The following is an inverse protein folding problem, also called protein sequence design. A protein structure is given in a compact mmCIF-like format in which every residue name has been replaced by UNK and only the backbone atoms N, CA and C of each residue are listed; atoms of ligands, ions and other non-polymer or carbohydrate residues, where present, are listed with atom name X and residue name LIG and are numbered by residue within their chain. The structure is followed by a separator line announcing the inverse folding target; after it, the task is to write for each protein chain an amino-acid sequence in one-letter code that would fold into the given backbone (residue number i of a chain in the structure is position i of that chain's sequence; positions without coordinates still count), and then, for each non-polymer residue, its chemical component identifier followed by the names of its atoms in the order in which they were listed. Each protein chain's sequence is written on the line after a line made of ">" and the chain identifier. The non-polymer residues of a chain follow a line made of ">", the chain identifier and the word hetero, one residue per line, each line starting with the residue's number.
data_IF_627095770649
#
_entry.id   IF_627095770649
#
_cell.length_a   1.000
_cell.length_b   1.000
_cell.length_c   1.000
_cell.angle_alpha   90.00
_cell.angle_beta   90.00
_cell.angle_gamma   90.00
#
_symmetry.space_group_name_H-M   'P 1'
#
loop_
_entity.id
_entity.type
_entity.pdbx_description
1 polymer ?
#
# COMPACT_ATOMS: atom_id res chain seq x y z
N UNK A 1 5.45 57.58 -32.90
CA UNK A 1 5.03 56.65 -31.75
C UNK A 1 3.94 56.05 -32.79
N UNK A 2 4.01 54.30 -33.25
CA UNK A 2 3.06 53.63 -34.57
C UNK A 2 2.18 53.36 -33.71
N UNK A 3 1.48 53.35 -34.37
CA UNK A 3 -0.17 52.80 -34.33
C UNK A 3 -0.31 51.51 -34.47
N UNK A 4 -0.78 50.92 -33.00
CA UNK A 4 -0.57 49.57 -33.52
C UNK A 4 -2.36 49.16 -33.25
N UNK A 5 -2.79 47.87 -34.68
CA UNK A 5 -3.61 47.69 -35.56
C UNK A 5 -4.07 46.59 -34.42
N UNK A 6 -5.58 46.11 -34.62
CA UNK A 6 -6.05 45.05 -33.92
C UNK A 6 -6.57 44.41 -34.90
N UNK A 7 -5.98 42.79 -34.54
CA UNK A 7 -6.29 41.60 -35.81
C UNK A 7 -8.00 41.60 -35.47
N UNK A 8 -8.69 41.20 -36.86
CA UNK A 8 -9.73 40.42 -36.86
C UNK A 8 -10.26 39.29 -36.51
N UNK A 9 -11.43 39.39 -36.27
CA UNK A 9 -11.61 37.55 -35.98
C UNK A 9 -12.01 36.77 -36.75
N UNK A 10 -11.26 35.20 -36.73
CA UNK A 10 -11.59 34.24 -38.28
C UNK A 10 -12.93 33.72 -38.01
N UNK A 11 -13.76 33.43 -38.91
CA UNK A 11 -14.58 33.07 -39.24
C UNK A 11 -14.40 31.78 -38.88
N UNK A 12 -15.47 31.08 -38.09
CA UNK A 12 -15.53 29.18 -37.78
C UNK A 12 -16.27 28.85 -38.73
N UNK A 13 -15.98 27.91 -39.50
CA UNK A 13 -17.02 27.16 -40.53
C UNK A 13 -16.80 25.90 -39.62
N UNK A 14 -18.71 25.48 -39.47
CA UNK A 14 -19.32 24.48 -38.67
C UNK A 14 -19.35 23.48 -40.35
N UNK A 15 -19.17 22.33 -40.01
CA UNK A 15 -19.59 21.10 -40.75
C UNK A 15 -20.82 21.06 -40.96
N UNK A 16 -21.63 20.51 -41.60
CA UNK A 16 -22.35 20.00 -42.29
C UNK A 16 -22.75 18.71 -42.11
N UNK A 17 -24.26 18.85 -41.13
CA UNK A 17 -24.84 17.26 -41.19
C UNK A 17 -24.73 16.60 -42.53
N UNK A 18 -24.85 15.07 -42.44
CA UNK A 18 -24.99 14.04 -43.70
C UNK A 18 -25.09 12.84 -42.86
N UNK A 19 -26.69 12.31 -43.11
CA UNK A 19 -27.25 11.05 -42.69
C UNK A 19 -26.60 10.59 -43.74
N UNK A 20 -26.35 9.16 -43.58
CA UNK A 20 -26.73 8.10 -44.41
C UNK A 20 -26.57 6.24 -43.86
N UNK A 21 -27.50 6.22 -43.90
CA UNK A 21 -27.95 4.83 -44.22
C UNK A 21 -27.53 3.20 -43.32
N UNK A 22 -28.01 2.45 -42.31
CA UNK A 22 -27.71 1.24 -41.72
C UNK A 22 -27.65 0.55 -42.87
N UNK A 23 -26.57 -0.35 -42.93
CA UNK A 23 -26.34 -1.92 -43.52
C UNK A 23 -26.04 -2.62 -42.24
N UNK A 24 -26.71 -3.76 -42.32
CA UNK A 24 -26.80 -5.06 -41.18
C UNK A 24 -25.82 -5.78 -41.93
N UNK A 25 -24.63 -5.99 -41.47
CA UNK A 25 -23.55 -7.19 -41.80
C UNK A 25 -24.27 -8.03 -40.55
N UNK A 26 -24.56 -9.02 -40.70
CA UNK A 26 -24.01 -10.84 -39.79
C UNK A 26 -22.89 -11.26 -40.52
N UNK A 27 -22.37 -11.54 -39.05
CA UNK A 27 -20.99 -11.86 -39.10
C UNK A 27 -21.14 -12.93 -38.16
N UNK A 28 -21.55 -14.31 -38.59
CA UNK A 28 -21.41 -15.67 -37.75
C UNK A 28 -20.24 -16.24 -37.45
N UNK A 29 -19.51 -15.56 -36.07
CA UNK A 29 -18.65 -15.65 -35.82
C UNK A 29 -19.09 -17.56 -34.83
N UNK A 30 -17.78 -18.73 -34.75
CA UNK A 30 -18.08 -19.85 -34.56
C UNK A 30 -17.24 -19.70 -33.31
N UNK A 31 -17.72 -20.41 -32.85
CA UNK A 31 -16.63 -20.99 -31.37
C UNK A 31 -16.23 -21.62 -31.87
N UNK A 32 -14.71 -22.08 -31.50
CA UNK A 32 -14.42 -22.97 -31.59
C UNK A 32 -14.06 -22.99 -30.45
N UNK A 33 -14.55 -24.02 -29.13
CA UNK A 33 -13.69 -24.08 -27.91
C UNK A 33 -12.87 -25.56 -28.00
N UNK A 34 -11.35 -24.46 -28.06
CA UNK A 34 -10.23 -25.22 -27.80
C UNK A 34 -9.94 -25.31 -26.02
N UNK A 35 -10.08 -26.20 -25.48
CA UNK A 35 -9.24 -26.07 -23.99
C UNK A 35 -8.09 -26.24 -24.23
N UNK A 36 -7.27 -24.85 -24.11
CA UNK A 36 -5.45 -25.09 -24.18
C UNK A 36 -5.27 -24.61 -22.69
N UNK A 37 -4.46 -26.34 -22.49
CA UNK A 37 -4.03 -26.40 -21.07
C UNK A 37 -3.40 -25.32 -20.61
N UNK A 38 -3.62 -24.83 -19.15
CA UNK A 38 -3.43 -23.85 -18.20
C UNK A 38 -1.19 -24.20 -18.36
N UNK A 39 -0.57 -23.30 -18.63
CA UNK A 39 0.73 -23.32 -18.41
C UNK A 39 1.08 -24.02 -17.37
N UNK A 40 2.42 -25.20 -17.12
CA UNK A 40 2.75 -25.43 -16.27
C UNK A 40 3.84 -24.66 -15.85
N UNK A 41 4.08 -24.25 -14.73
CA UNK A 41 5.59 -24.24 -14.43
C UNK A 41 6.80 -24.93 -15.70
N UNK A 42 7.72 -24.28 -16.10
CA UNK A 42 9.16 -24.92 -16.51
C UNK A 42 9.26 -25.80 -15.60
N UNK A 43 10.24 -27.12 -15.93
CA UNK A 43 10.93 -28.23 -15.36
C UNK A 43 12.02 -27.48 -14.50
N UNK A 44 12.76 -26.99 -13.65
CA UNK A 44 14.06 -27.05 -12.79
C UNK A 44 15.11 -26.85 -13.58
N UNK A 45 15.12 -27.98 -14.45
CA UNK A 45 16.23 -28.07 -15.52
C UNK A 45 15.97 -27.31 -16.65
N UNK A 46 14.91 -26.80 -16.89
CA UNK A 46 15.02 -25.83 -18.22
C UNK A 46 15.32 -24.23 -17.56
N UNK A 47 15.46 -24.63 -16.11
CA UNK A 47 16.07 -23.04 -15.48
C UNK A 47 17.48 -22.97 -15.52
N UNK A 48 18.53 -23.87 -16.02
CA UNK A 48 19.57 -23.98 -15.82
C UNK A 48 20.80 -23.53 -17.06
N UNK A 49 20.17 -23.66 -18.54
CA UNK A 49 20.97 -23.03 -19.15
C UNK A 49 21.29 -21.85 -19.30
N UNK A 50 22.39 -21.64 -18.99
CA UNK A 50 22.49 -20.01 -18.26
C UNK A 50 23.37 -19.53 -19.20
N UNK A 51 24.05 -18.89 -20.17
CA UNK A 51 25.06 -18.28 -21.08
C UNK A 51 26.41 -18.04 -19.87
N UNK A 52 27.34 -18.14 -21.00
CA UNK A 52 28.72 -18.13 -20.11
C UNK A 52 29.32 -16.89 -19.51
N UNK A 53 27.90 -15.35 -20.27
CA UNK A 53 28.06 -14.07 -20.35
C UNK A 53 28.58 -13.60 -18.45
N UNK A 54 27.63 -14.61 -17.84
CA UNK A 54 27.92 -14.35 -16.02
C UNK A 54 29.26 -14.76 -15.51
N UNK A 55 30.20 -14.80 -16.27
CA UNK A 55 31.64 -14.47 -15.63
C UNK A 55 32.06 -13.30 -15.39
N UNK A 56 31.67 -12.45 -15.88
CA UNK A 56 31.76 -10.76 -15.78
C UNK A 56 31.52 -10.44 -15.36
N UNK A 57 30.33 -10.51 -14.28
CA UNK A 57 29.69 -10.00 -13.66
C UNK A 57 30.57 -10.52 -11.82
N UNK A 58 31.35 -11.43 -11.99
CA UNK A 58 32.01 -12.05 -10.46
C UNK A 58 32.72 -11.12 -9.63
N UNK A 59 31.88 -9.95 -8.68
CA UNK A 59 32.57 -9.30 -7.88
C UNK A 59 33.01 -9.90 -6.46
N UNK A 60 33.74 -9.19 -6.06
CA UNK A 60 34.32 -10.21 -4.60
C UNK A 60 34.12 -11.44 -4.04
N UNK A 61 34.82 -12.25 -3.85
CA UNK A 61 34.12 -13.82 -3.30
C UNK A 61 33.67 -13.49 -1.85
N UNK A 62 32.15 -13.98 -1.85
CA UNK A 62 31.52 -13.80 -1.20
C UNK A 62 30.79 -15.34 -0.20
N UNK A 63 31.00 -14.75 1.34
CA UNK A 63 30.69 -15.83 2.08
C UNK A 63 29.33 -16.62 2.37
N UNK A 64 28.78 -17.17 1.95
CA UNK A 64 27.76 -17.63 2.44
C UNK A 64 27.41 -18.91 3.62
N UNK A 65 26.75 -18.24 4.46
CA UNK A 65 26.24 -19.50 5.54
C UNK A 65 24.56 -19.96 5.47
N UNK A 66 24.52 -20.99 5.31
CA UNK A 66 23.26 -22.00 4.75
C UNK A 66 23.18 -22.29 6.54
N UNK A 67 21.64 -22.04 7.18
CA UNK A 67 21.61 -22.46 8.23
C UNK A 67 21.85 -24.06 8.12
N UNK A 68 22.15 -24.44 9.53
CA UNK A 68 22.43 -25.92 9.48
C UNK A 68 20.89 -26.61 9.79
N UNK A 69 20.46 -27.12 8.83
CA UNK A 69 19.11 -27.89 9.31
C UNK A 69 19.00 -29.06 10.03
N UNK A 70 19.49 -28.87 11.21
CA UNK A 70 18.98 -29.65 12.32
C UNK A 70 18.19 -30.14 12.53
N UNK A 71 17.64 -31.42 12.24
CA UNK A 71 16.33 -31.97 13.03
C UNK A 71 15.98 -33.12 11.88
N UNK A 72 16.58 -34.35 12.19
CA UNK A 72 15.80 -35.54 11.63
C UNK A 72 14.31 -36.29 12.16
N UNK A 73 13.48 -34.82 12.21
CA UNK A 73 11.95 -34.87 12.55
C UNK A 73 11.03 -35.54 11.60
N UNK A 74 10.84 -36.70 11.44
CA UNK A 74 9.65 -37.84 10.57
C UNK A 74 8.69 -37.98 11.17
N UNK A 75 8.03 -37.35 11.44
CA UNK A 75 6.24 -37.08 11.88
C UNK A 75 5.52 -37.49 10.72
N UNK A 76 5.33 -38.48 10.68
CA UNK A 76 4.64 -38.71 8.89
C UNK A 76 3.05 -38.47 9.17
N UNK A 77 2.09 -38.00 10.18
CA UNK A 77 1.04 -37.75 10.09
C UNK A 77 0.42 -36.07 10.06
N UNK A 78 0.60 -35.55 8.73
CA UNK A 78 0.18 -34.23 8.54
C UNK A 78 -0.93 -34.34 7.78
N UNK A 79 -1.86 -33.93 8.47
CA UNK A 79 -3.44 -33.81 7.42
C UNK A 79 -3.10 -32.09 6.54
N UNK A 80 -3.92 -32.57 4.95
CA UNK A 80 -3.56 -31.67 3.63
C UNK A 80 -3.77 -29.99 4.48
N UNK A 81 -2.57 -29.36 4.15
CA UNK A 81 -2.96 -28.26 4.75
C UNK A 81 -3.69 -27.06 4.20
N UNK A 82 -4.47 -25.78 5.09
CA UNK A 82 -5.75 -25.02 4.42
C UNK A 82 -4.82 -24.06 3.37
N UNK A 83 -5.36 -23.86 2.36
CA UNK A 83 -4.49 -22.99 1.23
C UNK A 83 -4.78 -21.45 2.29
N UNK A 84 -3.50 -20.56 2.00
CA UNK A 84 -2.99 -19.75 2.75
C UNK A 84 -3.57 -18.28 2.45
N UNK A 85 -4.16 -17.53 2.97
CA UNK A 85 -4.77 -16.56 2.52
C UNK A 85 -4.16 -14.91 2.92
N UNK A 86 -3.30 -15.20 3.27
CA UNK A 86 -2.17 -13.86 3.54
C UNK A 86 -0.90 -14.11 3.16
N UNK A 87 -0.05 -13.21 3.12
CA UNK A 87 1.46 -13.13 2.60
C UNK A 87 2.35 -13.86 4.08
N UNK A 88 2.02 -13.53 5.19
CA UNK A 88 2.39 -13.64 6.46
C UNK A 88 1.93 -15.71 5.81
N UNK A 89 0.97 -15.85 6.01
CA UNK A 89 0.97 -17.15 5.85
C UNK A 89 1.29 -17.90 4.67
N UNK A 90 1.44 -17.39 3.73
CA UNK A 90 2.33 -17.93 2.51
C UNK A 90 3.69 -18.12 3.05
N UNK A 91 4.17 -16.88 3.75
CA UNK A 91 5.64 -17.42 4.48
C UNK A 91 5.92 -18.31 5.50
N UNK A 92 4.70 -18.49 6.18
CA UNK A 92 4.89 -19.21 7.26
C UNK A 92 4.60 -21.16 6.91
N UNK A 93 3.86 -21.25 5.69
CA UNK A 93 3.42 -22.36 5.24
C UNK A 93 4.88 -23.06 3.72
N UNK A 94 5.84 -22.11 3.39
CA UNK A 94 6.46 -22.54 2.84
C UNK A 94 7.52 -22.41 3.64
N UNK A 95 8.19 -23.73 4.33
CA UNK A 95 9.20 -23.88 5.53
C UNK A 95 10.23 -22.81 5.49
N UNK A 96 11.03 -22.74 6.21
CA UNK A 96 11.46 -21.00 6.60
C UNK A 96 12.60 -21.02 5.38
N UNK A 97 12.23 -20.25 4.52
CA UNK A 97 13.35 -20.01 3.40
C UNK A 97 14.28 -19.73 3.91
N UNK A 98 15.78 -20.94 3.42
CA UNK A 98 17.05 -20.23 3.97
C UNK A 98 17.57 -18.70 3.87
N UNK A 99 17.95 -18.36 4.92
CA UNK A 99 17.89 -17.54 5.51
C UNK A 99 19.44 -17.46 5.06
N UNK A 100 19.96 -16.52 4.43
CA UNK A 100 21.28 -16.45 3.52
C UNK A 100 21.73 -15.00 4.40
N UNK A 101 23.12 -15.45 5.07
CA UNK A 101 23.91 -14.81 5.59
C UNK A 101 25.19 -14.59 4.97
N UNK A 102 25.38 -13.25 4.60
CA UNK A 102 26.37 -13.32 3.24
C UNK A 102 27.42 -12.37 4.03
N UNK A 103 28.56 -12.45 3.99
CA UNK A 103 29.67 -12.55 4.58
C UNK A 103 30.95 -11.88 3.52
N UNK A 104 31.99 -10.54 4.00
CA UNK A 104 33.09 -10.70 2.62
C UNK A 104 33.66 -11.46 3.48
N UNK A 105 35.21 -10.94 2.63
CA UNK A 105 36.33 -11.90 2.51
C UNK A 105 37.13 -11.31 4.30
N UNK A 106 36.67 -10.42 5.22
CA UNK A 106 37.00 -10.23 6.40
C UNK A 106 36.11 -11.28 6.67
N UNK A 107 34.71 -11.47 6.78
CA UNK A 107 33.78 -12.17 7.63
C UNK A 107 32.74 -11.52 8.22
N UNK A 108 33.35 -10.41 7.61
CA UNK A 108 32.18 -9.05 8.13
C UNK A 108 30.40 -9.10 7.48
N UNK A 109 29.57 -8.98 8.18
CA UNK A 109 27.87 -9.17 7.36
C UNK A 109 28.01 -8.09 6.72
N UNK A 110 27.44 -8.55 5.18
CA UNK A 110 27.58 -7.45 4.07
C UNK A 110 26.18 -6.82 4.59
N UNK A 111 25.22 -7.70 4.71
CA UNK A 111 23.82 -6.52 4.92
C UNK A 111 23.44 -7.08 6.16
N UNK A 112 22.60 -5.76 6.47
CA UNK A 112 21.78 -5.84 7.85
C UNK A 112 20.41 -7.22 7.66
N UNK A 113 20.91 -8.10 8.41
CA UNK A 113 20.33 -9.68 8.38
C UNK A 113 20.49 -10.80 7.23
N UNK A 114 19.45 -11.58 7.51
CA UNK A 114 19.52 -12.74 6.06
C UNK A 114 19.18 -12.61 5.12
N UNK A 115 19.68 -12.47 3.93
CA UNK A 115 18.57 -12.32 2.51
C UNK A 115 17.81 -13.67 2.85
N UNK A 116 16.20 -13.70 2.34
CA UNK A 116 15.44 -14.34 1.83
C UNK A 116 14.49 -14.08 0.53
N UNK A 117 13.89 -15.53 0.28
CA UNK A 117 12.74 -14.84 -0.50
C UNK A 117 11.61 -13.99 -0.38
N UNK A 118 11.20 -13.09 -1.39
CA UNK A 118 10.06 -12.36 -1.18
C UNK A 118 11.00 -10.45 -0.65
N UNK A 119 12.18 -10.52 -0.67
CA UNK A 119 12.90 -9.60 0.24
C UNK A 119 13.29 -8.76 -1.70
N UNK A 120 13.31 -7.70 -1.18
CA UNK A 120 13.60 -6.51 -1.88
C UNK A 120 15.03 -5.88 -1.96
N UNK A 121 15.66 -6.46 -2.98
CA UNK A 121 17.41 -5.82 -3.18
C UNK A 121 17.51 -5.31 -4.57
N UNK A 122 18.57 -4.23 -3.91
CA UNK A 122 19.10 -3.67 -4.76
C UNK A 122 20.49 -4.47 -5.25
N UNK A 123 20.34 -3.69 -7.11
CA UNK A 123 21.36 -4.48 -7.84
C UNK A 123 22.17 -3.96 -8.20
N UNK A 124 23.49 -3.91 -8.47
CA UNK A 124 24.22 -3.26 -9.03
C UNK A 124 24.30 -3.11 -10.58
N UNK A 125 23.68 -2.35 -11.66
CA UNK A 125 23.95 -2.23 -12.94
C UNK A 125 25.37 -3.20 -13.00
N UNK A 126 25.02 -4.24 -14.08
CA UNK A 126 25.95 -4.98 -14.62
C UNK A 126 26.58 -4.22 -15.74
N UNK A 127 27.64 -4.48 -16.04
CA UNK A 127 28.21 -4.38 -17.81
C UNK A 127 26.91 -5.42 -18.53
N UNK A 128 26.39 -4.60 -19.21
CA UNK A 128 25.74 -5.33 -20.53
C UNK A 128 26.45 -5.08 -21.79
N UNK A 129 26.93 -6.01 -22.29
CA UNK A 129 27.81 -6.10 -23.38
C UNK A 129 29.34 -5.41 -23.47
N UNK A 130 30.01 -5.48 -22.19
CA UNK A 130 31.39 -4.86 -22.10
C UNK A 130 31.22 -2.88 -22.22
N UNK A 131 30.12 -2.65 -22.44
CA UNK A 131 30.06 -1.06 -22.10
C UNK A 131 29.20 -1.17 -20.59
N UNK A 132 30.27 -0.60 -19.34
CA UNK A 132 29.58 0.18 -18.53
C UNK A 132 28.42 1.41 -18.96
N UNK A 133 27.69 0.30 -18.04
CA UNK A 133 26.76 1.14 -17.54
C UNK A 133 27.19 2.39 -16.72
N UNK A 134 26.66 3.30 -16.73
CA UNK A 134 26.93 4.55 -15.84
C UNK A 134 26.44 4.19 -14.20
N UNK A 135 27.43 4.49 -13.45
CA UNK A 135 27.23 3.92 -12.04
C UNK A 135 26.05 4.47 -11.13
N UNK A 136 25.22 5.25 -12.17
CA UNK A 136 24.22 5.78 -11.92
C UNK A 136 22.70 5.05 -11.85
N UNK A 137 22.85 4.10 -12.76
CA UNK A 137 21.57 3.45 -12.63
C UNK A 137 21.34 2.52 -11.48
N UNK A 138 20.28 2.88 -10.78
CA UNK A 138 19.77 1.77 -9.86
C UNK A 138 19.18 0.94 -10.19
N UNK A 139 19.25 -0.66 -9.85
CA UNK A 139 18.35 -1.79 -10.06
C UNK A 139 18.03 -2.17 -9.24
N UNK A 140 16.49 -2.13 -9.16
CA UNK A 140 15.83 -2.68 -7.76
C UNK A 140 15.10 -4.31 -8.10
N UNK A 141 15.28 -5.74 -7.68
CA UNK A 141 14.61 -7.02 -7.98
C UNK A 141 13.99 -6.96 -6.61
N UNK A 142 12.77 -8.07 -6.73
CA UNK A 142 12.18 -8.77 -5.82
C UNK A 142 12.33 -10.78 -6.07
N UNK A 143 13.97 -11.54 -4.89
CA UNK A 143 13.76 -12.33 -4.66
C UNK A 143 12.89 -13.35 -4.89
N UNK A 144 13.17 -14.19 -5.81
CA UNK A 144 11.89 -15.32 -6.07
C UNK A 144 12.23 -16.61 -5.77
N UNK A 145 13.51 -16.50 -6.32
CA UNK A 145 14.52 -18.09 -5.78
C UNK A 145 15.71 -17.76 -5.57
N UNK A 146 16.59 -18.52 -4.56
CA UNK A 146 17.37 -18.57 -4.16
C UNK A 146 18.24 -19.69 -4.23
N UNK A 147 19.46 -20.43 -5.36
CA UNK A 147 19.88 -21.55 -5.71
C UNK A 147 21.39 -21.25 -5.40
N UNK A 148 21.78 -22.51 -5.32
CA UNK A 148 23.28 -22.33 -5.39
C UNK A 148 23.84 -23.83 -5.94
N UNK A 149 24.80 -23.50 -7.10
CA UNK A 149 24.92 -24.00 -8.32
C UNK A 149 26.26 -25.26 -6.98
N UNK A 150 26.10 -26.64 -7.27
CA UNK A 150 26.85 -27.62 -6.36
C UNK A 150 28.07 -27.31 -7.90
N UNK A 151 29.42 -27.23 -7.66
CA UNK A 151 29.88 -27.95 -8.87
C UNK A 151 30.06 -28.84 -8.72
N UNK A 152 29.91 -29.26 -9.85
CA UNK A 152 29.91 -30.82 -10.68
C UNK A 152 30.99 -31.67 -10.39
N UNK A 153 30.74 -32.30 -9.14
CA UNK A 153 32.27 -33.03 -8.53
C UNK A 153 32.78 -33.77 -10.03
N UNK A 154 34.17 -32.86 -9.67
CA UNK A 154 35.00 -33.48 -10.95
C UNK A 154 35.71 -34.60 -10.77
N UNK A 155 35.04 -35.74 -11.91
CA UNK A 155 35.29 -37.46 -11.12
C UNK A 155 36.94 -37.36 -11.43
N UNK A 156 37.60 -37.11 -10.39
CA UNK A 156 39.08 -36.83 -10.13
C UNK A 156 39.70 -37.74 -9.56
N UNK A 157 40.70 -38.46 -10.28
CA UNK A 157 41.93 -39.39 -9.90
C UNK A 157 42.13 -39.53 -8.37
N UNK A 158 42.13 -40.69 -7.76
CA UNK A 158 42.38 -41.20 -6.53
C UNK A 158 43.91 -40.77 -6.14
N UNK A 159 44.43 -39.51 -6.00
CA UNK A 159 45.69 -38.89 -5.82
C UNK A 159 45.60 -38.62 -4.38
N UNK A 160 46.52 -39.40 -3.82
CA UNK A 160 46.18 -39.05 -2.34
C UNK A 160 47.06 -38.26 -1.58
N UNK A 161 47.18 -36.50 -1.62
CA UNK A 161 47.39 -35.73 -0.75
C UNK A 161 46.54 -34.88 -0.08
N UNK A 162 46.20 -35.04 1.33
CA UNK A 162 45.36 -34.50 2.59
C UNK A 162 45.79 -33.12 2.52
N UNK A 163 46.04 -32.08 1.48
CA UNK A 163 46.24 -30.95 2.11
C UNK A 163 44.73 -30.45 2.53
N UNK A 164 44.69 -30.04 3.05
CA UNK A 164 43.00 -28.81 3.19
C UNK A 164 43.03 -28.24 2.47
N UNK A 165 42.13 -28.26 1.49
CA UNK A 165 41.65 -27.86 0.55
C UNK A 165 40.53 -26.68 0.57
N UNK A 166 40.90 -25.31 0.19
CA UNK A 166 40.15 -24.52 0.91
C UNK A 166 38.72 -24.95 0.10
N UNK A 167 37.89 -25.21 0.72
CA UNK A 167 36.26 -25.42 0.16
C UNK A 167 35.76 -24.20 -0.59
N UNK A 168 36.19 -24.51 -1.74
CA UNK A 168 35.59 -23.97 -2.72
C UNK A 168 34.01 -23.45 -2.67
N UNK A 169 33.46 -21.89 -2.44
CA UNK A 169 32.02 -22.23 -1.71
C UNK A 169 30.67 -21.94 -2.72
N UNK A 170 29.77 -23.01 -2.63
CA UNK A 170 28.83 -22.34 -3.59
C UNK A 170 28.84 -21.15 -4.18
N UNK A 171 28.47 -21.43 -5.86
CA UNK A 171 28.44 -20.54 -6.45
C UNK A 171 26.70 -19.82 -5.90
N UNK A 172 26.36 -19.03 -5.40
CA UNK A 172 24.74 -18.68 -4.96
C UNK A 172 24.34 -17.49 -6.22
N UNK A 173 23.62 -18.14 -6.79
CA UNK A 173 22.28 -17.25 -7.99
C UNK A 173 21.14 -16.70 -7.29
N UNK A 174 20.36 -16.09 -8.04
CA UNK A 174 18.98 -15.45 -7.24
C UNK A 174 18.23 -15.53 -8.64
N UNK A 175 17.21 -15.99 -8.76
CA UNK A 175 15.82 -15.89 -9.20
C UNK A 175 15.13 -14.37 -8.85
N UNK A 176 15.21 -12.81 -9.57
CA UNK A 176 15.07 -12.12 -9.39
C UNK A 176 13.45 -11.52 -10.07
N UNK A 177 12.87 -10.86 -9.58
CA UNK A 177 11.75 -10.05 -10.51
C UNK A 177 11.96 -8.90 -10.33
N UNK A 178 12.22 -7.88 -11.57
CA UNK A 178 12.30 -6.96 -11.96
C UNK A 178 11.65 -5.53 -11.14
N UNK A 179 11.74 -4.71 -11.07
CA UNK A 179 11.03 -3.34 -10.71
C UNK A 179 11.47 -1.86 -11.92
N UNK A 180 11.15 -1.55 -12.55
CA UNK A 180 11.93 -0.01 -13.56
C UNK A 180 11.10 0.81 -12.99
N UNK A 181 12.19 2.06 -12.93
CA UNK A 181 11.94 3.20 -12.57
C UNK A 181 10.85 4.39 -14.03
N UNK A 182 11.27 5.48 -13.72
CA UNK A 182 10.66 6.03 -15.08
C UNK A 182 11.26 6.23 -16.14
N UNK A 183 12.71 6.36 -15.83
CA UNK A 183 14.10 6.27 -17.04
C UNK A 183 14.25 5.79 -17.65
N UNK A 184 13.84 3.68 -17.16
CA UNK A 184 14.59 2.30 -17.56
C UNK A 184 12.70 2.25 -18.51
N UNK A 185 12.05 2.86 -18.13
CA UNK A 185 10.24 2.60 -18.94
C UNK A 185 10.55 3.52 -20.28
N UNK A 186 11.76 4.23 -20.49
CA UNK A 186 11.72 5.37 -21.50
C UNK A 186 12.31 4.35 -23.08
N UNK A 187 13.27 3.47 -21.90
CA UNK A 187 13.75 2.42 -23.18
C UNK A 187 12.82 1.50 -23.77
N UNK A 188 12.06 1.28 -22.95
CA UNK A 188 10.99 0.04 -24.02
C UNK A 188 10.05 0.68 -24.35
N UNK A 189 9.51 -0.61 -24.94
CA UNK A 189 8.76 -0.43 -26.42
C UNK A 189 7.01 -0.55 -25.79
N UNK A 190 7.00 0.16 -25.15
CA UNK A 190 5.04 0.68 -24.37
C UNK A 190 4.38 1.13 -25.42
N UNK A 191 3.23 0.87 -25.30
CA UNK A 191 2.03 1.36 -26.17
C UNK A 191 1.72 2.62 -25.67
N UNK A 192 1.61 3.41 -26.50
CA UNK A 192 1.15 5.11 -26.31
C UNK A 192 0.33 5.52 -25.06
N UNK A 193 -0.88 4.50 -24.67
CA UNK A 193 -1.27 4.53 -23.76
C UNK A 193 -0.38 4.17 -22.09
N UNK A 194 0.20 3.27 -22.58
CA UNK A 194 0.80 2.71 -20.97
C UNK A 194 1.87 3.82 -20.85
N UNK A 195 2.90 4.55 -22.09
CA UNK A 195 3.57 5.89 -22.16
C UNK A 195 3.23 7.00 -21.19
N UNK A 196 1.93 6.99 -21.37
CA UNK A 196 0.99 8.51 -20.70
C UNK A 196 0.69 8.07 -19.18
N UNK A 197 0.72 6.66 -18.86
CA UNK A 197 0.40 6.15 -17.67
C UNK A 197 1.29 6.23 -16.80
N UNK A 198 2.76 5.95 -17.37
CA UNK A 198 4.19 6.12 -16.36
C UNK A 198 4.36 7.50 -16.58
N UNK A 199 4.22 8.65 -17.33
CA UNK A 199 4.29 9.85 -17.30
C UNK A 199 3.82 10.31 -16.22
N UNK A 200 3.10 9.90 -15.38
CA UNK A 200 2.43 10.32 -14.04
C UNK A 200 3.24 10.12 -12.83
N UNK A 201 4.17 8.99 -13.05
CA UNK A 201 5.22 7.97 -11.68
C UNK A 201 5.76 9.75 -11.43
N UNK A 202 5.99 9.71 -9.80
CA UNK A 202 6.73 10.31 -9.28
C UNK A 202 8.03 9.43 -8.71
N UNK A 203 9.34 10.63 -8.48
CA UNK A 203 10.28 10.21 -7.59
C UNK A 203 9.99 8.92 -6.46
N UNK A 204 10.76 7.93 -6.65
CA UNK A 204 10.56 6.77 -5.92
C UNK A 204 8.87 5.74 -6.52
N UNK A 205 8.26 6.20 -6.73
CA UNK A 205 7.21 4.87 -7.76
C UNK A 205 8.32 4.09 -8.86
N UNK A 206 8.25 3.04 -8.34
CA UNK A 206 8.43 1.95 -9.29
C UNK A 206 7.34 1.14 -10.20
N UNK A 207 7.74 0.64 -10.69
CA UNK A 207 6.88 -0.60 -11.54
C UNK A 207 7.03 -1.93 -11.53
N UNK A 208 6.32 -3.02 -10.95
CA UNK A 208 6.77 -4.74 -10.71
C UNK A 208 6.61 -5.13 -12.29
N UNK A 209 7.76 -5.69 -12.82
CA UNK A 209 7.27 -6.72 -13.92
C UNK A 209 7.32 -8.17 -13.69
N UNK A 210 7.03 -9.07 -14.67
CA UNK A 210 6.88 -10.19 -15.14
C UNK A 210 7.94 -10.46 -15.63
N UNK A 211 8.95 -10.03 -15.63
CA UNK A 211 10.80 -9.60 -15.98
C UNK A 211 11.52 -10.21 -14.91
N UNK A 212 11.89 -11.69 -15.35
CA UNK A 212 13.05 -12.48 -14.42
C UNK A 212 13.95 -12.62 -14.97
N UNK A 213 14.85 -12.83 -14.23
CA UNK A 213 16.45 -12.91 -14.57
C UNK A 213 16.84 -13.62 -13.26
N UNK A 214 18.27 -14.20 -13.68
CA UNK A 214 18.91 -14.59 -12.53
C UNK A 214 20.57 -13.71 -12.19
N UNK A 215 20.50 -12.85 -11.35
CA UNK A 215 21.22 -12.58 -11.16
C UNK A 215 22.60 -13.13 -10.01
N UNK A 216 24.13 -13.24 -9.91
CA UNK A 216 24.81 -13.81 -8.96
C UNK A 216 24.56 -12.99 -7.79
N UNK A 217 24.77 -13.23 -6.80
CA UNK A 217 24.94 -13.39 -5.46
C UNK A 217 25.87 -11.94 -4.91
N UNK A 218 26.97 -11.93 -5.67
CA UNK A 218 28.33 -10.71 -5.70
C UNK A 218 27.31 -9.25 -6.41
N UNK A 219 26.34 -9.45 -7.01
CA UNK A 219 25.34 -8.28 -7.71
C UNK A 219 25.06 -7.31 -7.15
N UNK A 220 24.86 -7.95 -5.66
CA UNK A 220 23.70 -7.30 -4.72
C UNK A 220 24.29 -6.24 -3.66
N UNK A 221 24.17 -5.25 -4.31
CA UNK A 221 24.31 -4.22 -3.32
C UNK A 221 23.73 -4.00 -1.61
N UNK A 222 22.58 -4.18 -1.53
CA UNK A 222 22.02 -4.40 -0.71
C UNK A 222 20.60 -5.17 -0.23
N UNK A 223 19.51 -5.40 0.68
CA UNK A 223 18.25 -5.30 0.69
C UNK A 223 17.51 -3.99 0.71
N UNK A 224 16.24 -3.71 0.26
CA UNK A 224 15.96 -2.16 0.43
C UNK A 224 14.34 -2.32 0.43
N UNK A 225 13.62 -1.37 1.17
CA UNK A 225 12.46 -1.29 1.58
C UNK A 225 11.69 -0.92 0.27
N UNK A 226 10.83 -1.68 -0.59
CA UNK A 226 9.77 -1.36 -1.54
C UNK A 226 8.73 -1.91 -0.82
N UNK A 227 7.95 -0.56 -1.10
CA UNK A 227 5.84 -0.67 0.01
C UNK A 227 5.41 -0.83 -1.26
N UNK A 228 4.24 -1.90 -1.21
CA UNK A 228 3.56 -2.02 -2.01
C UNK A 228 2.28 -0.70 -1.55
N UNK A 229 2.14 0.08 -2.54
CA UNK A 229 0.75 1.34 -2.59
C UNK A 229 -0.55 0.65 -3.14
N UNK A 230 -1.46 0.79 -2.02
CA UNK A 230 -3.10 0.24 -2.12
C UNK A 230 -3.65 1.40 -1.95
N UNK A 231 -4.49 2.16 -2.86
CA UNK A 231 -5.09 3.11 -3.17
C UNK A 231 -6.21 3.10 -2.41
N UNK A 232 -7.13 1.91 -2.34
CA UNK A 232 -8.54 1.66 -1.35
C UNK A 232 -7.97 1.64 0.00
N UNK A 233 -6.49 1.21 0.17
CA UNK A 233 -6.44 0.63 1.71
C UNK A 233 -6.48 2.12 3.01
N UNK A 234 -7.35 2.37 3.59
CA UNK A 234 -7.65 3.13 4.93
C UNK A 234 -6.68 2.61 6.22
N UNK A 235 -6.04 1.44 6.30
CA UNK A 235 -5.26 0.53 7.00
C UNK A 235 -3.47 0.70 6.66
N UNK A 236 -3.11 0.99 5.16
CA UNK A 236 -1.81 1.22 4.90
C UNK A 236 -1.39 2.18 5.45
N UNK A 237 -0.27 1.72 6.05
CA UNK A 237 1.30 2.46 7.08
C UNK A 237 1.69 3.59 5.87
N UNK A 238 1.45 4.89 6.28
CA UNK A 238 2.24 5.99 5.57
C UNK A 238 3.52 6.14 4.62
N UNK A 239 3.40 6.35 3.83
CA UNK A 239 4.63 6.26 2.78
C UNK A 239 5.60 7.56 2.31
N UNK A 240 6.27 7.84 2.94
CA UNK A 240 6.80 8.98 2.85
C UNK A 240 7.61 9.77 1.55
N UNK A 241 7.61 10.97 1.25
CA UNK A 241 8.52 11.28 -0.17
C UNK A 241 9.63 10.64 0.13
N UNK A 242 10.21 10.23 -0.98
CA UNK A 242 11.71 9.74 -1.34
C UNK A 242 11.62 8.24 -0.84
N UNK A 243 10.97 7.49 -0.36
CA UNK A 243 10.23 6.29 0.06
C UNK A 243 10.72 5.24 -1.46
N UNK A 244 10.90 4.17 -1.78
CA UNK A 244 10.71 3.30 -2.91
C UNK A 244 9.09 2.86 -2.52
N UNK A 245 8.18 2.67 -3.44
CA UNK A 245 6.99 2.12 -3.46
C UNK A 245 6.59 1.41 -5.14
N UNK A 246 5.60 1.03 -5.37
CA UNK A 246 4.64 0.45 -6.11
C UNK A 246 3.42 0.17 -6.50
N UNK A 247 2.71 0.70 -7.04
CA UNK A 247 1.34 0.24 -7.30
C UNK A 247 0.77 0.07 -8.76
N UNK A 248 1.71 -0.54 -9.38
CA UNK A 248 1.51 -0.94 -11.00
C UNK A 248 2.67 -2.21 -11.23
N UNK A 249 1.86 -2.61 -12.15
CA UNK A 249 2.62 -4.02 -12.73
C UNK A 249 2.75 -3.62 -13.88
N UNK A 250 3.42 -4.26 -15.03
CA UNK A 250 3.82 -4.85 -16.57
C UNK A 250 3.41 -6.40 -16.34
N UNK A 251 2.88 -6.88 -17.16
CA UNK A 251 2.54 -7.92 -17.61
C UNK A 251 2.16 -7.65 -19.02
N UNK A 252 3.38 -8.55 -20.20
CA UNK A 252 3.16 -8.60 -20.70
C UNK A 252 3.20 -6.97 -21.83
N UNK A 253 3.99 -6.15 -21.78
CA UNK A 253 4.17 -5.44 -22.19
C UNK A 253 3.14 -4.23 -21.89
N UNK A 254 1.74 -4.53 -21.15
CA UNK A 254 0.93 -3.90 -20.55
C UNK A 254 0.78 -3.57 -19.47
N UNK A 255 0.67 -2.16 -18.92
CA UNK A 255 0.82 -1.74 -17.75
C UNK A 255 -0.77 -1.73 -16.67
N UNK A 256 -0.92 -1.99 -15.66
CA UNK A 256 -1.74 -2.79 -14.89
C UNK A 256 -2.05 -1.97 -13.98
N UNK A 257 -2.84 -1.31 -13.23
CA UNK A 257 -2.84 -0.47 -11.99
C UNK A 257 -3.48 -1.43 -10.85
N UNK A 258 -2.84 -2.09 -10.04
CA UNK A 258 -3.12 -2.84 -9.08
C UNK A 258 -4.36 -2.03 -7.99
N UNK A 259 -5.52 -2.55 -7.87
CA UNK A 259 -6.00 -1.36 -6.96
C UNK A 259 -7.10 -0.61 -7.18
N UNK A 260 -6.38 0.12 -8.33
CA UNK A 260 -6.64 1.93 -9.11
C UNK A 260 -8.50 1.69 -8.88
N UNK A 261 -9.17 2.05 -8.56
CA UNK A 261 -10.87 2.26 -8.71
C UNK A 261 -10.88 2.91 -9.71
N UNK A 262 -11.47 3.00 -11.18
CA UNK A 262 -11.57 4.02 -12.35
C UNK A 262 -12.42 5.50 -12.18
N UNK A 263 -12.91 5.68 -10.85
CA UNK A 263 -13.35 6.89 -10.20
C UNK A 263 -13.11 6.63 -8.55
N UNK A 264 -12.40 7.33 -8.00
CA UNK A 264 -12.85 7.69 -6.67
C UNK A 264 -13.32 9.20 -6.19
N UNK A 265 -13.21 9.92 -7.03
CA UNK A 265 -13.36 11.08 -6.93
C UNK A 265 -14.72 11.20 -7.04
N UNK A 266 -15.43 12.25 -7.89
CA UNK A 266 -16.85 13.14 -8.27
C UNK A 266 -16.93 12.49 -9.80
N UNK A 267 -18.42 12.37 -9.97
CA UNK A 267 -18.40 11.15 -11.52
C UNK A 267 -18.03 12.58 -12.54
N UNK A 268 -17.31 13.82 -12.41
CA UNK A 268 -16.97 14.27 -13.76
C UNK A 268 -15.70 14.67 -13.55
N UNK A 269 -14.92 13.63 -12.43
CA UNK A 269 -13.55 14.41 -12.12
C UNK A 269 -12.69 12.48 -13.10
N UNK A 270 -12.13 12.53 -14.16
CA UNK A 270 -11.02 11.94 -14.58
C UNK A 270 -10.22 11.37 -14.23
N UNK A 271 -9.66 12.15 -13.46
CA UNK A 271 -8.24 12.66 -12.98
C UNK A 271 -7.87 11.44 -12.11
N UNK A 272 -6.94 10.92 -12.32
CA UNK A 272 -5.82 9.79 -11.81
C UNK A 272 -4.94 10.69 -10.24
N UNK A 273 -4.91 10.13 -9.53
CA UNK A 273 -4.47 10.21 -8.13
C UNK A 273 -2.72 10.81 -8.44
N UNK A 274 -2.27 12.27 -8.38
CA UNK A 274 -0.51 12.17 -8.64
C UNK A 274 -0.06 12.88 -7.20
N UNK A 275 0.72 12.24 -6.21
CA UNK A 275 0.68 12.12 -5.07
C UNK A 275 1.49 13.52 -4.79
N UNK A 276 2.41 13.74 -6.08
CA UNK A 276 3.25 15.23 -5.84
C UNK A 276 2.11 15.94 -6.36
N UNK A 277 1.34 16.54 -6.76
CA UNK A 277 0.53 17.13 -7.62
C UNK A 277 -0.98 17.64 -6.73
N UNK A 278 -1.36 16.95 -6.16
CA UNK A 278 -2.38 16.37 -5.89
C UNK A 278 -2.61 16.37 -4.45
N UNK A 279 -3.71 17.06 -3.84
CA UNK A 279 -3.88 16.64 -2.46
C UNK A 279 -5.74 16.19 -2.15
N UNK A 280 -5.77 14.74 -1.88
CA UNK A 280 -6.89 14.35 -2.00
C UNK A 280 -7.47 14.29 -0.01
N UNK A 281 -8.84 14.61 0.04
CA UNK A 281 -9.20 14.14 1.11
C UNK A 281 -10.18 13.46 1.07
N UNK A 282 -10.18 12.01 2.33
CA UNK A 282 -11.26 11.19 2.46
C UNK A 282 -12.23 11.26 3.48
N UNK A 283 -13.76 11.00 2.55
CA UNK A 283 -14.57 10.89 3.09
C UNK A 283 -14.71 9.26 3.92
N UNK A 284 -14.76 9.43 5.83
CA UNK A 284 -14.97 8.25 6.50
C UNK A 284 -16.60 7.75 6.57
N UNK A 285 -17.34 8.51 5.74
CA UNK A 285 -18.69 7.80 6.08
C UNK A 285 -18.58 6.41 5.56
N UNK A 286 -19.27 5.22 6.01
CA UNK A 286 -19.33 3.87 5.76
C UNK A 286 -20.54 3.74 4.10
N UNK A 287 -20.92 4.63 4.13
CA UNK A 287 -21.81 4.51 2.69
C UNK A 287 -21.14 5.46 1.58
N UNK A 288 -19.42 5.87 1.74
CA UNK A 288 -19.08 6.81 1.03
C UNK A 288 -17.39 6.17 0.90
N UNK A 289 -16.86 6.07 1.87
CA UNK A 289 -15.44 5.75 1.86
C UNK A 289 -14.57 5.90 0.51
N UNK A 290 -14.79 7.12 0.31
CA UNK A 290 -14.13 7.60 -0.94
C UNK A 290 -13.03 8.97 -1.08
N UNK A 291 -11.82 8.61 -1.70
CA UNK A 291 -10.80 9.88 -1.96
C UNK A 291 -11.37 11.25 -3.09
N UNK A 292 -11.61 11.98 -2.58
CA UNK A 292 -11.57 13.73 -3.63
C UNK A 292 -10.61 14.32 -3.75
N UNK A 293 -10.00 14.80 -4.93
CA UNK A 293 -8.97 15.76 -4.84
C UNK A 293 -9.72 17.02 -4.66
N UNK A 294 -8.65 18.15 -3.82
CA UNK A 294 -9.58 19.19 -3.04
C UNK A 294 -10.43 19.50 -4.43
N UNK A 295 -8.77 20.06 -5.64
CA UNK A 295 -9.87 20.97 -6.74
C UNK A 295 -11.40 20.92 -7.18
N UNK A 296 -12.12 19.39 -6.59
CA UNK A 296 -13.20 18.61 -6.64
C UNK A 296 -14.32 19.54 -5.75
N UNK A 297 -14.19 19.86 -4.56
CA UNK A 297 -14.45 19.91 -3.29
C UNK A 297 -15.00 21.17 -3.17
N UNK A 298 -16.06 21.36 -2.39
CA UNK A 298 -16.49 22.65 -2.24
C UNK A 298 -16.23 23.08 -0.65
N UNK A 299 -15.86 24.41 -1.02
CA UNK A 299 -15.78 24.81 0.34
C UNK A 299 -16.77 24.84 1.47
N UNK A 300 -16.60 24.41 2.81
CA UNK A 300 -18.06 24.12 3.57
C UNK A 300 -17.94 25.88 4.20
N UNK A 301 -18.90 26.67 3.91
CA UNK A 301 -19.62 27.43 4.22
C UNK A 301 -19.40 28.32 5.66
N UNK A 302 -19.67 26.88 6.93
CA UNK A 302 -19.24 26.92 8.06
C UNK A 302 -18.14 27.22 8.75
N UNK A 303 -17.22 27.07 7.55
CA UNK A 303 -15.71 27.06 7.81
C UNK A 303 -15.43 28.13 8.42
N UNK A 304 -16.17 29.43 7.67
CA UNK A 304 -15.36 30.63 8.25
C UNK A 304 -15.59 31.12 9.56
N UNK A 305 -16.90 31.39 9.71
CA UNK A 305 -17.26 31.85 10.91
C UNK A 305 -16.88 31.25 12.15
N UNK A 306 -16.23 29.90 12.21
CA UNK A 306 -16.10 28.94 13.07
C UNK A 306 -14.31 29.54 13.98
N UNK A 307 -14.59 30.34 15.24
CA UNK A 307 -13.39 30.75 15.85
C UNK A 307 -12.98 29.48 17.04
N UNK A 308 -12.15 28.56 16.37
CA UNK A 308 -11.20 27.45 16.77
C UNK A 308 -11.84 26.50 17.89
N UNK A 309 -13.05 26.81 18.06
CA UNK A 309 -13.51 25.46 18.90
C UNK A 309 -14.35 24.64 18.48
N UNK A 310 -13.45 23.89 17.64
CA UNK A 310 -14.32 22.76 17.27
C UNK A 310 -14.03 21.56 18.60
N UNK A 311 -14.66 22.14 19.47
CA UNK A 311 -15.13 20.57 20.30
C UNK A 311 -15.46 19.62 18.99
N UNK A 312 -14.96 18.75 19.25
CA UNK A 312 -15.22 17.42 18.59
C UNK A 312 -16.90 17.26 18.69
N UNK A 313 -17.53 17.40 17.72
CA UNK A 313 -18.71 17.66 17.67
C UNK A 313 -18.70 15.96 16.69
N UNK A 314 -18.29 15.04 17.52
CA UNK A 314 -19.12 13.81 17.04
C UNK A 314 -20.25 13.15 17.23
N UNK A 315 -20.76 14.06 16.37
CA UNK A 315 -22.47 13.41 15.98
C UNK A 315 -21.98 12.41 14.90
N UNK A 316 -21.83 11.12 15.67
CA UNK A 316 -22.11 9.93 14.69
C UNK A 316 -22.81 10.08 13.58
N UNK A 317 -22.78 9.87 12.43
CA UNK A 317 -23.65 9.52 11.54
C UNK A 317 -24.92 8.67 12.05
N UNK A 318 -25.93 9.07 11.69
CA UNK A 318 -27.43 8.15 12.11
C UNK A 318 -26.81 6.85 11.79
N UNK A 319 -26.43 6.33 11.49
CA UNK A 319 -25.98 5.05 10.85
C UNK A 319 -25.70 4.74 12.10
N UNK A 320 -24.52 5.58 12.09
CA UNK A 320 -23.03 4.76 13.58
C UNK A 320 -23.80 5.16 14.84
N UNK A 321 -24.43 5.69 15.14
CA UNK A 321 -25.43 5.91 16.00
C UNK A 321 -27.04 4.92 16.38
N UNK A 322 -27.39 4.51 15.36
CA UNK A 322 -27.68 3.43 15.60
C UNK A 322 -27.35 2.19 15.78
N UNK A 323 -25.85 1.94 15.35
CA UNK A 323 -25.51 0.85 16.26
C UNK A 323 -24.77 0.80 17.62
N UNK A 324 -24.41 1.85 18.15
CA UNK A 324 -24.07 2.26 19.22
C UNK A 324 -25.52 2.18 20.34
N UNK A 325 -26.59 2.46 19.85
CA UNK A 325 -27.97 2.15 20.34
C UNK A 325 -28.16 0.60 20.77
N UNK A 326 -27.97 -0.23 19.42
CA UNK A 326 -27.84 -0.93 19.20
C UNK A 326 -27.24 -2.23 19.92
N UNK A 327 -25.70 -1.51 20.21
CA UNK A 327 -25.22 -2.37 21.20
C UNK A 327 -25.66 -1.81 22.63
N UNK A 328 -25.96 -0.72 23.09
CA UNK A 328 -25.77 -0.25 24.58
C UNK A 328 -27.24 -1.04 25.04
N UNK A 329 -28.05 -1.26 23.91
CA UNK A 329 -29.72 -1.84 24.74
C UNK A 329 -29.60 -3.14 24.96
N UNK A 330 -27.93 -3.42 24.34
CA UNK A 330 -28.07 -5.43 24.61
C UNK A 330 -27.25 -5.47 26.43
N UNK A 331 -27.46 -3.99 26.80
CA UNK A 331 -26.46 -4.65 27.86
C UNK A 331 -27.41 -4.48 28.93
N UNK A 332 -28.37 -3.78 28.98
CA UNK A 332 -29.67 -3.80 29.96
C UNK A 332 -30.31 -5.11 30.21
N UNK A 333 -29.57 -6.42 30.11
CA UNK A 333 -30.31 -7.72 29.85
C UNK A 333 -29.59 -8.23 31.39
N UNK A 334 -29.68 -7.75 32.51
CA UNK A 334 -29.64 -8.65 33.65
C UNK A 334 -30.05 -8.12 34.61
N UNK A 335 -31.15 -8.95 34.73
CA UNK A 335 -31.90 -9.46 36.27
C UNK A 335 -33.22 -8.60 36.87
N UNK A 336 -33.84 -8.19 35.75
CA UNK A 336 -35.36 -7.71 36.42
C UNK A 336 -36.13 -8.87 36.16
N UNK A 337 -36.83 -10.14 37.41
CA UNK A 337 -37.84 -10.71 36.99
C UNK A 337 -39.28 -10.20 36.93
N UNK A 338 -39.96 -11.05 35.94
CA UNK A 338 -41.15 -10.27 35.34
C UNK A 338 -42.07 -10.16 36.74
N UNK A 339 -42.25 -9.34 37.42
CA UNK A 339 -43.30 -9.55 38.79
C UNK A 339 -44.44 -8.73 37.81
N UNK A 340 -45.47 -9.40 37.36
CA UNK A 340 -46.80 -9.30 37.08
C UNK A 340 -47.58 -8.23 37.95
N UNK A 341 -47.83 -7.25 38.09
CA UNK A 341 -49.29 -6.44 39.15
C UNK A 341 -49.51 -5.35 38.14
N UNK A 342 -50.62 -5.42 37.77
CA UNK A 342 -51.44 -4.73 37.25
C UNK A 342 -51.98 -3.38 38.12
N UNK A 343 -51.33 -2.05 38.32
CA UNK A 343 -52.29 -1.02 39.02
C UNK A 343 -52.48 -0.05 37.56
N UNK A 344 -53.37 0.21 37.33
CA UNK A 344 -54.08 1.58 36.76
C UNK A 344 -53.85 2.89 37.63
N UNK A 345 -53.22 3.60 36.77
CA UNK A 345 -53.38 4.94 37.26
C UNK A 345 -52.75 6.16 36.16
N UNK A 346 -53.92 6.80 35.99
CA UNK A 346 -54.14 7.32 34.42
C UNK A 346 -53.11 8.99 35.17
N UNK A 347 -52.89 10.14 34.83
CA UNK A 347 -52.31 11.37 34.50
C UNK A 347 -50.69 11.18 34.18
N UNK A 348 -50.29 11.28 33.40
CA UNK A 348 -48.84 11.23 32.64
C UNK A 348 -48.43 13.08 32.96
N UNK A 349 -48.01 13.56 33.37
CA UNK A 349 -47.42 15.11 32.96
C UNK A 349 -45.76 14.59 32.64
N UNK A 350 -46.16 15.07 30.98
CA UNK A 350 -45.00 15.53 30.38
C UNK A 350 -44.45 16.85 30.83
N UNK A 351 -43.13 16.40 31.29
CA UNK A 351 -41.82 17.68 31.66
C UNK A 351 -40.69 17.55 32.19
N UNK A 352 -40.08 16.23 32.28
CA UNK A 352 -38.97 15.70 32.96
C UNK A 352 -37.42 15.28 31.77
N UNK A 353 -38.02 15.28 30.74
CA UNK A 353 -37.07 15.05 29.54
C UNK A 353 -35.90 15.68 28.95
N UNK A 354 -35.65 17.02 28.94
CA UNK A 354 -34.33 18.14 28.79
C UNK A 354 -33.80 18.39 29.85
N UNK A 355 -33.35 18.01 30.93
CA UNK A 355 -32.24 18.26 32.23
C UNK A 355 -31.28 17.14 31.97
N UNK A 356 -31.41 16.01 31.38
CA UNK A 356 -30.89 15.06 31.11
C UNK A 356 -29.43 14.91 29.97
N UNK A 357 -30.09 15.65 28.78
CA UNK A 357 -29.06 16.18 27.66
C UNK A 357 -27.95 17.25 27.81
N UNK A 358 -28.27 18.51 28.99
CA UNK A 358 -27.49 19.71 28.90
C UNK A 358 -26.08 18.60 30.05
N UNK A 359 -26.48 18.17 31.04
CA UNK A 359 -25.22 17.26 31.69
C UNK A 359 -24.56 16.35 30.98
N UNK A 360 -25.03 15.59 29.89
CA UNK A 360 -24.62 14.47 29.02
C UNK A 360 -23.43 15.14 28.04
N UNK A 361 -23.85 16.49 27.52
CA UNK A 361 -22.98 17.60 26.45
C UNK A 361 -22.06 17.55 27.62
N UNK A 362 -22.21 18.26 28.86
CA UNK A 362 -20.98 18.69 29.45
C UNK A 362 -19.84 17.64 30.08
N UNK A 363 -20.63 16.29 30.68
CA UNK A 363 -19.69 15.30 30.89
C UNK A 363 -18.74 14.90 29.67
N UNK A 364 -19.26 14.46 28.66
CA UNK A 364 -18.64 14.51 27.12
C UNK A 364 -17.47 15.17 27.09
N UNK A 365 -17.51 17.19 27.07
CA UNK A 365 -16.66 17.64 26.74
C UNK A 365 -15.64 18.01 28.23
N UNK A 366 -15.98 16.81 29.21
CA UNK A 366 -14.90 16.90 30.39
C UNK A 366 -14.39 15.68 29.77
N UNK A 367 -14.41 14.64 29.30
CA UNK A 367 -13.72 13.44 28.60
C UNK A 367 -13.23 13.88 27.80
N UNK A 368 -13.54 14.34 27.14
CA UNK A 368 -12.65 14.80 25.21
C UNK A 368 -11.22 15.92 26.13
N UNK A 369 -11.65 16.75 27.05
CA UNK A 369 -10.04 17.28 27.74
C UNK A 369 -9.08 16.22 28.39
N UNK A 370 -9.91 15.17 29.17
CA UNK A 370 -9.35 14.13 29.34
C UNK A 370 -8.27 13.58 28.76
N UNK A 371 -8.30 13.09 27.28
CA UNK A 371 -7.85 12.63 26.29
C UNK A 371 -6.41 13.33 25.56
N UNK A 372 -5.49 12.20 25.43
CA UNK A 372 -4.00 12.33 25.31
C UNK A 372 -4.11 13.55 24.39
N UNK A 373 -3.40 14.75 24.71
CA UNK A 373 -2.92 15.58 23.45
C UNK A 373 -2.80 15.43 21.57
N UNK A 374 -2.61 13.79 21.42
CA UNK A 374 -2.37 13.25 20.18
C UNK A 374 -3.43 12.49 20.05
N UNK A 375 -4.06 12.62 20.43
CA UNK A 375 -5.23 11.50 20.22
C UNK A 375 -6.33 12.63 20.16
N UNK A 376 -6.35 13.80 20.81
CA UNK A 376 -7.65 14.47 19.88
C UNK A 376 -7.38 15.35 19.06
N UNK A 377 -5.55 15.58 18.59
CA UNK A 377 -5.35 16.37 17.59
C UNK A 377 -5.68 15.13 16.28
N UNK A 378 -5.14 14.33 16.36
CA UNK A 378 -5.66 13.74 15.04
C UNK A 378 -6.93 13.24 15.10
N UNK A 379 -7.47 12.63 16.31
CA UNK A 379 -9.08 12.90 15.87
C UNK A 379 -9.77 14.08 14.95
N UNK A 380 -9.61 14.74 15.32
CA UNK A 380 -9.96 16.44 14.98
C UNK A 380 -10.17 16.36 13.81
N UNK A 381 -8.50 16.38 13.07
CA UNK A 381 -7.62 16.23 11.54
C UNK A 381 -8.35 15.60 10.34
N UNK A 382 -8.60 16.54 9.31
CA UNK A 382 -9.33 16.03 8.12
C UNK A 382 -8.36 14.79 7.70
N UNK A 383 -9.10 13.59 7.41
CA UNK A 383 -7.89 12.51 6.50
C UNK A 383 -7.47 12.95 5.12
N UNK A 384 -6.23 13.79 5.08
CA UNK A 384 -5.70 13.69 3.44
C UNK A 384 -4.76 12.92 2.84
N UNK A 385 -4.04 12.95 1.63
CA UNK A 385 -3.26 12.62 1.33
C UNK A 385 -2.88 13.25 -0.06
N UNK A 386 -1.35 13.07 -0.18
CA UNK A 386 -0.43 13.86 -1.54
C UNK A 386 0.88 14.13 -0.85
N UNK A 387 1.95 14.39 -1.06
CA UNK A 387 3.12 15.01 -0.32
C UNK A 387 3.03 16.38 0.15
N UNK A 388 2.20 17.17 -0.39
CA UNK A 388 1.87 18.81 -0.04
C UNK A 388 0.61 18.57 1.00
N UNK A 389 0.39 17.57 1.46
CA UNK A 389 -0.64 17.26 2.79
C UNK A 389 0.01 17.49 3.94
N UNK A 390 1.19 17.06 3.43
CA UNK A 390 2.00 16.26 4.83
C UNK A 390 1.69 15.13 5.65
N UNK A 391 0.45 14.59 5.09
CA UNK A 391 0.78 13.05 5.23
C UNK A 391 1.12 11.70 4.40
N UNK A 392 1.82 12.12 4.00
CA UNK A 392 2.64 11.52 3.02
C UNK A 392 1.39 10.78 1.74
N UNK A 393 2.03 10.25 0.91
CA UNK A 393 1.60 9.45 -0.51
C UNK A 393 -0.07 8.61 -0.28
N UNK A 394 0.39 7.89 0.73
CA UNK A 394 -0.92 6.80 1.35
C UNK A 394 -2.20 8.07 2.10
N UNK A 395 -1.26 9.16 2.98
CA UNK A 395 -2.16 9.70 3.81
C UNK A 395 -2.07 9.36 5.37
N UNK A 396 -3.04 10.09 6.33
CA UNK A 396 -2.93 9.55 7.84
C UNK A 396 -3.80 8.91 7.63
N UNK A 397 -4.77 8.25 7.18
CA UNK A 397 -6.39 7.66 6.91
C UNK A 397 -5.76 6.55 8.40
N UNK A 398 -4.93 5.90 8.67
CA UNK A 398 -4.70 4.65 9.51
C UNK A 398 -4.56 5.75 10.93
N UNK A 399 -3.64 6.23 10.72
CA UNK A 399 -3.53 6.93 12.09
C UNK A 399 -4.76 7.62 12.82
N UNK A 400 -5.35 8.23 11.63
CA UNK A 400 -6.77 9.28 12.00
C UNK A 400 -7.65 8.48 12.49
N UNK A 401 -8.37 7.76 11.23
CA UNK A 401 -9.46 6.71 11.89
C UNK A 401 -8.86 5.60 13.34
N UNK A 402 -7.66 5.55 13.56
CA UNK A 402 -7.23 4.77 14.95
C UNK A 402 -7.71 5.53 16.04
N UNK A 403 -7.54 6.80 16.04
CA UNK A 403 -7.39 8.28 16.92
C UNK A 403 -8.89 8.62 17.01
N UNK A 404 -9.51 8.32 15.87
CA UNK A 404 -11.30 8.74 15.81
C UNK A 404 -11.31 7.75 16.93
N UNK A 405 -11.17 6.18 16.98
CA UNK A 405 -11.82 4.93 17.23
C UNK A 405 -11.47 5.09 19.24
N UNK A 406 -10.25 5.76 19.15
CA UNK A 406 -9.83 5.49 20.94
C UNK A 406 -11.00 6.53 21.37
N UNK A 407 -10.87 7.40 20.70
CA UNK A 407 -11.96 9.19 21.38
C UNK A 407 -13.33 8.81 21.34
N UNK A 408 -14.00 7.85 20.88
CA UNK A 408 -14.83 7.27 20.47
C UNK A 408 -15.29 6.23 21.92
N UNK A 409 -14.00 5.15 22.13
CA UNK A 409 -14.04 4.30 23.27
C UNK A 409 -13.92 4.86 24.62
N UNK A 410 -13.38 6.39 24.37
CA UNK A 410 -13.47 6.91 26.19
C UNK A 410 -14.95 8.08 26.47
N UNK A 411 -15.15 8.36 25.45
CA UNK A 411 -16.55 9.65 25.32
C UNK A 411 -17.61 9.11 25.47
N UNK A 412 -17.58 7.95 24.23
CA UNK A 412 -19.01 7.00 24.45
C UNK A 412 -19.29 6.07 24.77
N UNK A 413 -18.37 5.35 25.46
CA UNK A 413 -18.36 4.19 26.02
C UNK A 413 -17.87 4.18 27.65
N UNK A 414 -17.76 5.71 28.34
CA UNK A 414 -16.52 5.78 29.15
C UNK A 414 -15.64 4.72 29.71
N UNK A 415 -15.27 4.26 28.23
CA UNK A 415 -13.59 3.73 28.91
C UNK A 415 -12.70 4.14 29.32
N UNK A 416 -11.66 4.18 29.46
CA UNK A 416 -10.45 4.42 29.57
C UNK A 416 -8.95 4.07 28.70
N UNK A 417 -8.13 4.75 27.88
CA UNK A 417 -7.03 4.50 27.19
C UNK A 417 -5.88 3.50 28.38
N UNK A 418 -5.47 2.47 27.63
CA UNK A 418 -4.35 1.70 27.94
C UNK A 418 -3.45 2.06 27.83
N UNK A 419 -2.41 2.00 28.49
CA UNK A 419 -0.66 2.96 28.21
C UNK A 419 -0.44 2.61 26.76
N UNK A 420 -0.45 1.03 25.95
CA UNK A 420 -0.09 0.46 25.31
C UNK A 420 -0.84 1.26 23.94
N UNK A 421 -2.56 1.26 23.72
CA UNK A 421 -2.99 1.79 22.98
C UNK A 421 -2.40 3.71 22.68
N UNK A 422 -1.96 4.31 23.89
CA UNK A 422 -1.71 5.69 23.35
C UNK A 422 -0.41 5.25 23.13
N UNK A 423 0.43 5.11 23.29
CA UNK A 423 2.07 4.68 23.06
C UNK A 423 2.04 4.09 21.49
N UNK A 424 1.16 3.28 20.95
CA UNK A 424 1.08 2.56 19.91
C UNK A 424 0.87 4.08 18.69
N UNK A 425 -0.64 4.64 19.26
CA UNK A 425 -0.66 5.60 18.63
C UNK A 425 0.18 6.66 18.27
N UNK A 426 1.05 6.89 19.34
CA UNK A 426 1.95 8.08 19.63
C UNK A 426 3.47 7.89 18.48
N UNK A 427 3.12 6.22 18.20
CA UNK A 427 4.39 6.21 17.09
C UNK A 427 3.48 6.17 15.99
N UNK A 428 2.75 5.77 15.51
CA UNK A 428 2.27 5.96 14.26
C UNK A 428 1.48 7.29 13.73
N UNK A 429 1.79 8.46 15.21
CA UNK A 429 1.30 9.69 14.49
C UNK A 429 2.92 10.25 14.33
N UNK A 430 3.99 10.24 15.06
CA UNK A 430 5.38 10.11 14.77
C UNK A 430 5.97 10.10 13.16
N UNK A 431 5.29 8.58 12.79
CA UNK A 431 5.68 7.91 11.42
C UNK A 431 4.75 8.64 10.66
N UNK A 432 3.59 9.11 10.32
CA UNK A 432 2.60 10.18 9.92
C UNK A 432 3.24 11.36 9.78
N UNK A 433 4.25 12.06 10.71
CA UNK A 433 4.89 13.26 10.34
C UNK A 433 6.09 13.69 10.85
N UNK A 434 7.03 13.12 10.37
CA UNK A 434 8.52 13.49 10.28
C UNK A 434 9.33 14.60 11.04
N UNK A 435 8.40 15.73 10.71
CA UNK A 435 8.50 17.19 10.78
C UNK A 435 8.39 17.70 12.42
N UNK A 436 7.85 16.61 13.16
CA UNK A 436 7.79 17.06 14.60
C UNK A 436 6.55 17.14 15.21
N UNK A 437 5.19 17.05 14.19
CA UNK A 437 3.89 16.87 15.13
C UNK A 437 3.14 16.74 13.99
N UNK A 438 1.69 16.52 14.62
CA UNK A 438 0.85 16.09 13.51
C UNK A 438 0.13 17.56 12.50
N UNK A 439 0.13 17.48 11.28
CA UNK A 439 -0.22 18.66 10.38
C UNK A 439 -1.57 18.54 10.55
N UNK A 440 -2.64 19.68 11.40
CA UNK A 440 -3.51 19.46 11.84
C UNK A 440 -4.23 19.90 10.36
N UNK A 441 -4.77 19.16 9.87
CA UNK A 441 -5.79 19.51 8.34
C UNK A 441 -6.98 19.76 8.78
N UNK A 442 -7.48 21.28 9.01
CA UNK A 442 -8.58 21.40 9.35
C UNK A 442 -9.66 20.75 7.98
N UNK A 443 -10.96 20.32 8.49
CA UNK A 443 -12.36 19.68 7.42
C UNK A 443 -13.17 21.24 7.02
N UNK A 444 -12.36 21.74 5.84
CA UNK A 444 -12.83 22.56 5.24
C UNK A 444 -13.78 22.58 4.39
N UNK A 445 -13.76 21.07 3.65
CA UNK A 445 -14.72 21.07 2.57
C UNK A 445 -15.73 20.23 3.07
N UNK A 446 -16.54 19.71 1.97
CA UNK A 446 -18.03 19.31 2.32
C UNK A 446 -17.84 17.95 1.18
N UNK A 447 -18.28 17.11 1.36
CA UNK A 447 -18.08 15.96 0.38
C UNK A 447 -19.35 15.58 -0.26
N UNK A 448 -18.99 15.43 -1.62
CA UNK A 448 -19.92 15.91 -2.73
C UNK A 448 -21.09 14.91 -2.59
N UNK A 449 -20.62 13.74 -1.86
CA UNK A 449 -21.78 12.22 -1.82
C UNK A 449 -23.01 12.34 -0.94
N UNK A 450 -22.21 12.84 0.26
CA UNK A 450 -22.89 13.13 1.48
C UNK A 450 -23.10 14.51 2.23
N UNK A 451 -22.67 15.51 1.47
CA UNK A 451 -23.13 17.02 1.67
C UNK A 451 -22.57 17.25 3.40
N UNK A 452 -21.22 16.68 3.61
CA UNK A 452 -21.04 16.86 5.14
C UNK A 452 -19.69 16.94 5.22
N UNK A 453 -18.99 17.97 6.58
CA UNK A 453 -17.65 18.42 6.11
C UNK A 453 -16.69 17.10 6.31
N UNK A 454 -15.92 17.40 5.30
CA UNK A 454 -14.42 16.58 5.41
C UNK A 454 -13.12 17.07 5.49
#
# INVERSE_FOLDING_TARGET
>A
MPKIKAPKPSKMNSPRAASKSLAKSRLKSKSRLGSGSVGGLPALDEILDLPDELELARGPLLRVKFPALSGNDESEDEEPPEIPQTREELRRWYKPFPKLEVYDDKGEVLFDGPIQVLDYIHIRAGEVGGQSVEDSEEWYGQITYIGARTEPKKKGHKGKNDKEDEREQPDVCLRVAWFYDHGMLNQRTLTPEDRRSCSNMIPGELIFSDHYDTVHLSSVLGRVDIKFFNEISTTQVPIMPGELFYRRAIFRDRIVSQHTPKSQCTARCKLSYKPDRDVQHFCQRISCRRWFHTSCLEPNPQAKNRTEDWMIDYELPPEEQQLVDIVSSRKSGSGSKPNKKASQFAHSSETEGEAEETNSLQRRLALVRQLPPQVRTLATSAITRGIESGQGIVGGAYSILQARWLARKVIIEGGSLTREEEEDLAEEAKLTNSDGGPRITPRKYLCPSCADPI
#
